data_IF_930004312515
#
_entry.id   IF_930004312515
#
_cell.length_a   1.000
_cell.length_b   1.000
_cell.length_c   1.000
_cell.angle_alpha   90.00
_cell.angle_beta   90.00
_cell.angle_gamma   90.00
#
_symmetry.space_group_name_H-M   'P 1'
#
loop_
_entity.id
_entity.type
_entity.pdbx_description
1 polymer ?
#
# COMPACT_ATOMS: atom_id res chain seq x y z
N UNK A 1 -16.54 6.45 -19.46
CA UNK A 1 -15.84 6.21 -18.20
C UNK A 1 -16.97 7.36 -17.00
N UNK A 2 -16.81 6.76 -16.06
CA UNK A 2 -17.90 7.18 -14.68
C UNK A 2 -17.20 8.56 -14.14
N UNK A 3 -18.26 9.78 -14.57
CA UNK A 3 -18.04 10.88 -13.62
C UNK A 3 -18.09 11.14 -12.61
N UNK A 4 -17.48 10.11 -11.89
CA UNK A 4 -16.81 10.17 -10.43
C UNK A 4 -16.03 10.71 -9.98
N UNK A 5 -16.12 12.01 -9.39
CA UNK A 5 -15.09 12.81 -8.55
C UNK A 5 -13.62 12.77 -8.48
N UNK A 6 -13.17 11.39 -7.92
CA UNK A 6 -11.97 10.72 -7.65
C UNK A 6 -11.98 9.36 -8.34
N UNK A 7 -10.55 8.96 -9.01
CA UNK A 7 -10.10 7.72 -9.39
C UNK A 7 -10.27 6.99 -8.02
N UNK A 8 -9.58 6.94 -7.27
CA UNK A 8 -9.15 6.28 -6.16
C UNK A 8 -9.64 7.04 -4.73
N UNK A 9 -10.13 6.13 -3.77
CA UNK A 9 -10.27 6.79 -2.65
C UNK A 9 -9.50 6.11 -1.24
N UNK A 10 -8.45 6.84 -0.83
CA UNK A 10 -7.31 5.67 -0.07
C UNK A 10 -8.21 6.29 1.35
N UNK A 11 -8.15 5.10 2.54
CA UNK A 11 -8.22 5.39 3.94
C UNK A 11 -7.07 4.81 4.85
N UNK A 12 -6.36 5.24 5.30
CA UNK A 12 -5.47 4.68 6.28
C UNK A 12 -4.61 5.81 6.76
N UNK A 13 -3.38 5.25 6.92
CA UNK A 13 -2.16 5.22 7.82
C UNK A 13 -0.91 6.50 6.96
N UNK A 14 -0.66 7.56 7.58
CA UNK A 14 0.22 8.69 7.06
C UNK A 14 1.16 8.95 8.18
N UNK A 15 2.58 8.71 8.19
CA UNK A 15 3.27 9.08 8.81
C UNK A 15 4.44 9.49 7.94
N UNK A 16 5.91 10.07 8.98
CA UNK A 16 7.27 10.33 8.16
C UNK A 16 7.90 9.29 8.92
N UNK A 17 8.55 8.58 7.87
CA UNK A 17 9.67 7.93 7.44
C UNK A 17 11.34 8.55 7.98
N UNK A 18 12.00 8.33 9.05
CA UNK A 18 13.55 8.80 8.58
C UNK A 18 14.23 7.80 8.66
N UNK A 19 14.83 8.07 7.24
CA UNK A 19 15.91 6.67 6.95
C UNK A 19 17.44 7.15 7.21
N UNK A 20 17.90 6.31 7.80
CA UNK A 20 19.06 6.34 8.65
C UNK A 20 19.99 5.00 7.78
N UNK A 21 20.80 4.89 6.98
CA UNK A 21 21.04 4.06 6.27
C UNK A 21 22.54 3.67 6.80
N UNK A 22 23.18 2.84 7.01
CA UNK A 22 24.80 2.24 7.12
C UNK A 22 24.82 1.85 9.07
N UNK A 23 23.60 1.67 9.32
CA UNK A 23 23.50 2.12 10.85
C UNK A 23 23.41 0.60 11.56
N UNK A 24 24.72 -0.44 11.89
CA UNK A 24 24.92 -1.66 11.89
C UNK A 24 24.40 -1.78 13.80
N UNK A 25 24.53 -1.09 14.08
CA UNK A 25 24.40 -1.28 16.18
C UNK A 25 23.68 0.46 16.63
N UNK A 26 22.84 0.49 17.62
CA UNK A 26 22.60 1.99 18.14
C UNK A 26 23.78 1.89 19.08
N UNK A 27 24.29 2.79 19.78
CA UNK A 27 25.33 3.74 20.49
C UNK A 27 25.01 3.25 21.94
N UNK A 28 25.57 2.45 22.25
CA UNK A 28 25.49 2.25 24.13
C UNK A 28 25.19 3.46 24.90
N UNK A 29 24.40 3.43 26.10
CA UNK A 29 24.14 4.20 27.17
C UNK A 29 25.26 5.72 27.57
N UNK A 30 25.10 6.34 27.00
CA UNK A 30 26.20 7.73 27.17
C UNK A 30 27.18 7.50 26.11
N UNK A 31 27.00 6.82 24.83
CA UNK A 31 27.91 6.98 24.10
C UNK A 31 26.91 7.63 22.86
N UNK A 32 27.42 8.49 21.60
CA UNK A 32 26.97 9.15 20.54
C UNK A 32 27.56 8.50 19.45
N UNK A 33 27.38 8.40 18.21
CA UNK A 33 27.24 7.63 16.80
C UNK A 33 26.81 8.61 15.91
N UNK A 34 27.50 9.50 14.99
CA UNK A 34 27.29 9.79 13.96
C UNK A 34 27.23 9.30 12.87
N UNK A 35 25.73 9.76 12.31
CA UNK A 35 25.33 9.11 10.79
C UNK A 35 26.00 10.19 9.79
N UNK A 36 26.48 9.82 8.38
CA UNK A 36 26.39 10.38 7.42
C UNK A 36 25.12 11.32 6.81
N UNK A 37 24.03 10.78 6.70
CA UNK A 37 22.92 11.08 6.33
C UNK A 37 22.11 10.63 7.09
N UNK A 38 20.46 11.09 7.24
CA UNK A 38 19.80 11.22 7.44
C UNK A 38 18.16 11.94 6.67
N UNK A 39 17.29 10.78 5.82
CA UNK A 39 16.62 11.55 4.93
C UNK A 39 15.36 11.41 5.73
N UNK A 40 14.10 12.36 5.34
CA UNK A 40 13.33 12.33 5.57
C UNK A 40 11.93 12.05 4.67
N UNK A 41 11.05 11.29 4.92
CA UNK A 41 10.30 10.60 3.50
C UNK A 41 8.74 10.24 3.91
N UNK A 42 7.59 10.28 3.24
CA UNK A 42 6.33 10.11 3.64
C UNK A 42 6.64 8.54 3.64
N UNK A 43 6.11 8.14 4.89
CA UNK A 43 5.70 6.90 4.97
C UNK A 43 4.21 6.66 5.21
N UNK A 44 3.99 5.66 5.91
CA UNK A 44 2.64 4.40 5.79
C UNK A 44 2.33 4.30 4.14
N UNK A 45 1.52 2.96 4.53
CA UNK A 45 1.42 1.71 3.12
C UNK A 45 0.16 2.47 2.97
N UNK A 46 -0.57 3.51 3.19
CA UNK A 46 -1.68 3.99 2.64
C UNK A 46 -1.43 5.09 2.07
N UNK A 47 -0.62 6.03 2.32
CA UNK A 47 0.32 6.95 2.11
C UNK A 47 1.09 7.02 1.01
N UNK A 48 1.87 5.86 1.23
CA UNK A 48 2.92 5.28 -0.28
C UNK A 48 1.97 4.73 -1.27
N UNK A 49 1.27 4.05 -1.04
CA UNK A 49 0.25 3.95 -2.22
C UNK A 49 -0.75 4.96 -3.09
N UNK A 50 -0.82 6.02 -2.23
CA UNK A 50 -1.61 7.21 -2.52
C UNK A 50 -0.89 8.68 -3.49
N UNK A 51 0.61 8.28 -3.19
CA UNK A 51 1.55 8.51 -3.70
C UNK A 51 1.86 8.54 -5.05
N UNK A 52 1.84 7.52 -5.58
CA UNK A 52 1.83 6.17 -6.45
C UNK A 52 1.03 6.58 -7.27
N UNK A 53 -0.50 6.27 -6.66
CA UNK A 53 -1.74 6.74 -7.84
C UNK A 53 -1.54 8.22 -8.38
N UNK A 54 -1.16 8.98 -7.83
CA UNK A 54 -1.13 10.41 -8.29
C UNK A 54 0.08 10.30 -8.82
N UNK A 55 1.46 10.25 -9.25
CA UNK A 55 2.33 10.71 -9.62
C UNK A 55 2.34 9.58 -11.19
N UNK A 56 1.26 8.39 -11.30
CA UNK A 56 0.55 8.11 -12.45
C UNK A 56 -0.40 8.90 -12.80
N UNK A 57 -0.96 10.21 -12.54
CA UNK A 57 -1.87 10.94 -13.21
C UNK A 57 -2.99 10.55 -12.88
N UNK A 58 -3.36 9.60 -12.10
CA UNK A 58 -4.77 9.54 -11.33
C UNK A 58 -4.91 10.58 -10.37
N UNK A 59 -6.47 10.43 -9.98
CA UNK A 59 -6.63 12.12 -9.22
C UNK A 59 -7.15 10.79 -7.69
N UNK A 60 -6.41 10.72 -6.62
CA UNK A 60 -6.74 10.06 -5.81
C UNK A 60 -6.74 10.84 -4.50
N UNK A 61 -8.31 10.69 -4.28
CA UNK A 61 -7.93 11.84 -2.50
C UNK A 61 -7.53 10.72 -1.18
N UNK A 62 -6.98 11.25 -0.22
CA UNK A 62 -6.75 10.65 0.85
C UNK A 62 -7.43 11.10 2.00
N UNK A 63 -7.89 10.29 3.09
CA UNK A 63 -8.63 10.32 4.21
C UNK A 63 -8.21 9.87 5.35
N UNK A 64 -7.16 10.48 6.24
CA UNK A 64 -6.67 10.25 7.17
C UNK A 64 -6.20 11.37 8.26
N UNK A 65 -5.30 11.39 8.92
CA UNK A 65 -4.92 12.68 10.01
C UNK A 65 -3.55 12.75 10.38
N UNK A 66 -3.18 14.06 10.09
CA UNK A 66 -1.82 14.57 10.77
C UNK A 66 -1.57 15.26 11.56
N UNK A 67 -0.71 15.45 12.19
CA UNK A 67 -0.99 16.58 13.40
C UNK A 67 -0.60 17.60 13.00
N UNK A 68 -0.69 18.84 13.70
CA UNK A 68 -0.66 20.67 13.45
C UNK A 68 0.81 20.57 13.73
N UNK A 69 1.98 20.43 12.90
CA UNK A 69 3.65 19.99 13.07
C UNK A 69 4.18 20.31 11.92
N UNK A 70 5.43 20.43 11.96
CA UNK A 70 6.51 20.61 11.04
C UNK A 70 6.47 19.31 9.64
N UNK A 71 5.88 18.34 10.63
CA UNK A 71 5.75 16.42 9.71
C UNK A 71 4.54 16.59 9.13
N UNK A 72 3.61 17.01 9.43
CA UNK A 72 2.25 17.18 8.99
C UNK A 72 2.29 18.21 7.53
N UNK A 73 2.99 19.82 7.75
CA UNK A 73 3.46 20.35 6.43
C UNK A 73 4.02 19.84 6.00
N UNK A 74 5.07 19.14 5.79
CA UNK A 74 5.81 18.38 4.62
C UNK A 74 5.02 17.16 4.21
N UNK A 75 3.92 16.60 4.92
CA UNK A 75 3.35 15.94 4.18
C UNK A 75 2.33 16.31 3.19
N UNK A 76 1.52 17.60 3.84
CA UNK A 76 0.90 17.99 2.82
C UNK A 76 1.43 18.78 1.59
N UNK A 77 2.82 19.57 1.68
CA UNK A 77 2.99 20.07 0.68
C UNK A 77 3.92 18.49 -0.38
N UNK A 78 4.21 17.48 0.42
CA UNK A 78 4.68 16.40 -0.62
C UNK A 78 3.11 15.62 -1.70
N UNK A 79 2.18 15.49 -0.75
CA UNK A 79 1.04 15.62 -1.09
C UNK A 79 0.46 16.20 -2.33
N UNK A 80 0.25 17.58 -2.10
CA UNK A 80 0.47 18.58 -3.35
C UNK A 80 1.19 18.15 -4.67
N UNK A 81 1.90 18.32 -4.38
CA UNK A 81 3.30 18.04 -5.77
C UNK A 81 3.17 16.68 -6.43
N UNK A 82 2.04 15.51 -5.91
CA UNK A 82 2.02 14.33 -6.33
C UNK A 82 0.47 14.23 -6.78
N UNK A 83 -0.22 15.65 -6.79
CA UNK A 83 -2.00 15.41 -7.36
C UNK A 83 -2.74 14.63 -6.44
N UNK A 84 -2.59 14.18 -5.10
CA UNK A 84 -3.13 14.23 -4.11
C UNK A 84 -3.98 15.27 -3.83
N UNK A 85 -5.37 14.89 -3.43
CA UNK A 85 -6.74 15.81 -3.14
C UNK A 85 -7.04 15.46 -1.44
N UNK A 86 -6.75 16.92 -0.76
CA UNK A 86 -6.89 16.74 0.68
C UNK A 86 -7.32 16.97 1.26
N UNK A 87 -8.45 17.09 0.91
CA UNK A 87 -9.98 17.79 0.71
C UNK A 87 -10.33 16.73 2.52
N UNK A 88 -9.98 15.87 2.91
CA UNK A 88 -10.29 14.83 3.26
C UNK A 88 -9.60 14.46 4.41
N UNK A 89 -8.25 14.92 4.66
CA UNK A 89 -7.09 14.90 5.51
C UNK A 89 -7.28 16.15 6.64
N UNK A 90 -7.54 14.87 8.26
CA UNK A 90 -7.83 15.66 9.29
C UNK A 90 -6.61 16.43 9.60
N UNK A 91 -6.33 17.23 10.89
CA UNK A 91 -5.35 17.86 11.32
C UNK A 91 -5.69 17.88 12.96
N UNK A 92 -4.84 16.94 13.54
CA UNK A 92 -5.17 16.65 14.95
C UNK A 92 -4.09 17.80 15.66
N UNK A 93 -4.82 19.04 16.31
CA UNK A 93 -3.85 20.12 17.34
C UNK A 93 -3.93 18.85 18.67
N UNK A 94 -4.23 17.80 18.84
CA UNK A 94 -4.02 17.17 19.80
C UNK A 94 -2.41 16.10 20.00
N UNK A 95 -2.50 15.27 19.11
CA UNK A 95 -1.69 14.31 18.28
C UNK A 95 -0.61 14.51 17.79
N UNK A 96 0.93 14.48 17.48
CA UNK A 96 1.66 14.82 16.51
C UNK A 96 1.54 13.72 15.59
N UNK A 97 1.62 14.18 14.01
CA UNK A 97 2.59 13.45 12.96
C UNK A 97 2.91 12.22 13.35
N UNK A 98 2.68 10.85 12.73
CA UNK A 98 3.18 9.76 13.50
C UNK A 98 4.80 9.74 12.88
N UNK A 99 5.49 9.21 12.97
CA UNK A 99 7.38 9.05 12.72
C UNK A 99 8.03 7.83 13.15
N UNK A 100 8.18 7.06 12.16
CA UNK A 100 8.70 5.51 12.13
C UNK A 100 10.65 6.21 11.82
N UNK A 101 11.77 5.97 12.73
CA UNK A 101 12.90 5.95 12.80
C UNK A 101 13.39 4.75 12.02
N UNK A 102 13.89 4.76 10.48
CA UNK A 102 14.58 3.44 9.94
C UNK A 102 16.23 2.91 9.84
N UNK A 103 16.26 2.10 10.72
CA UNK A 103 17.81 1.87 11.16
C UNK A 103 18.19 0.94 9.59
N UNK A 104 19.00 1.08 8.87
CA UNK A 104 19.34 0.01 7.33
C UNK A 104 20.51 -0.14 7.63
N UNK A 105 20.90 -1.84 7.11
CA UNK A 105 22.09 -2.00 6.80
C UNK A 105 22.00 -3.07 5.56
N UNK A 106 23.38 -3.46 5.28
CA UNK A 106 23.37 -4.34 4.64
C UNK A 106 22.43 -6.11 4.40
N UNK A 107 21.83 -6.14 6.07
CA UNK A 107 21.42 -7.63 5.91
C UNK A 107 19.61 -6.79 6.38
N UNK A 108 19.72 -6.25 7.37
CA UNK A 108 17.99 -5.53 6.96
C UNK A 108 18.08 -4.63 7.62
N UNK A 109 16.69 -4.03 7.71
CA UNK A 109 16.16 -3.04 9.03
C UNK A 109 15.43 -3.25 10.03
N UNK A 110 15.67 -2.39 11.12
CA UNK A 110 15.11 -2.24 11.91
C UNK A 110 14.05 -0.44 12.03
N UNK A 111 13.43 -0.99 13.24
CA UNK A 111 12.67 0.44 13.25
C UNK A 111 12.33 0.97 14.88
N UNK A 112 12.15 2.24 14.90
CA UNK A 112 11.70 2.86 15.89
C UNK A 112 10.54 3.67 15.74
N UNK A 113 9.08 3.31 16.38
CA UNK A 113 7.64 4.29 15.45
C UNK A 113 7.15 4.85 16.66
N UNK A 114 6.88 6.24 16.82
CA UNK A 114 5.92 6.72 17.05
C UNK A 114 4.69 6.88 16.63
N UNK A 115 3.44 5.84 16.65
CA UNK A 115 1.98 6.34 16.45
C UNK A 115 1.87 7.31 15.52
N UNK A 116 1.75 8.17 16.56
CA UNK A 116 1.46 9.49 16.76
C UNK A 116 -0.55 9.56 16.59
N UNK A 117 -0.74 10.63 15.51
CA UNK A 117 -2.10 10.54 15.21
C UNK A 117 -2.50 9.30 14.04
N UNK A 118 -1.81 8.33 13.63
CA UNK A 118 -2.44 7.09 13.70
C UNK A 118 -2.67 6.10 14.35
N UNK A 119 -2.51 6.14 15.62
CA UNK A 119 -3.48 5.76 16.95
C UNK A 119 -4.81 6.16 17.05
N UNK A 120 -5.48 7.30 16.29
CA UNK A 120 -6.89 7.68 16.12
C UNK A 120 -7.31 6.74 14.85
N UNK A 121 -6.53 5.92 13.96
CA UNK A 121 -7.74 5.32 13.36
C UNK A 121 -8.67 4.60 13.39
N UNK A 122 -9.71 4.88 12.83
CA UNK A 122 -10.76 4.23 13.21
C UNK A 122 -11.78 4.28 11.60
N UNK A 123 -12.07 2.95 11.73
CA UNK A 123 -12.53 2.24 10.48
C UNK A 123 -14.71 2.85 10.50
N UNK A 124 -15.02 3.29 11.49
CA UNK A 124 -15.86 3.69 11.87
C UNK A 124 -16.43 5.65 11.14
N UNK A 125 -14.87 5.84 11.06
CA UNK A 125 -14.98 7.54 10.37
C UNK A 125 -14.91 7.68 8.92
N UNK A 126 -14.98 6.31 8.17
CA UNK A 126 -14.61 6.29 6.71
C UNK A 126 -16.03 7.00 6.11
N UNK A 127 -16.06 8.23 5.72
CA UNK A 127 -16.97 8.54 5.25
C UNK A 127 -17.22 8.13 3.68
N UNK A 128 -18.33 7.27 4.01
CA UNK A 128 -18.90 6.01 3.30
C UNK A 128 -19.54 7.06 1.93
N UNK A 129 -20.26 7.78 2.33
CA UNK A 129 -21.27 8.93 1.31
C UNK A 129 -19.75 9.72 0.36
N UNK A 130 -18.50 9.98 0.78
CA UNK A 130 -17.72 10.50 -0.10
C UNK A 130 -17.05 9.11 -0.56
N UNK A 131 -16.58 8.30 -0.21
CA UNK A 131 -16.61 7.13 -1.04
C UNK A 131 -16.94 6.80 -2.46
N UNK A 132 -18.73 6.69 -2.43
CA UNK A 132 -19.45 7.16 -3.43
C UNK A 132 -19.03 8.04 -4.58
N UNK A 133 -18.16 9.03 -4.21
CA UNK A 133 -17.89 9.97 -5.04
C UNK A 133 -16.49 9.61 -5.96
N UNK A 134 -16.13 8.09 -5.59
CA UNK A 134 -14.84 8.06 -6.54
C UNK A 134 -15.06 6.58 -6.88
N UNK A 135 -13.99 6.13 -7.49
CA UNK A 135 -13.95 4.57 -9.11
C UNK A 135 -13.91 3.43 -8.03
N UNK A 136 -12.95 3.59 -7.47
CA UNK A 136 -12.67 2.63 -6.32
C UNK A 136 -11.94 3.25 -4.73
N UNK A 137 -12.26 2.02 -3.98
CA UNK A 137 -11.42 2.40 -2.75
C UNK A 137 -10.29 1.45 -1.81
N UNK A 138 -9.37 1.90 -1.81
CA UNK A 138 -7.90 0.62 -1.37
C UNK A 138 -8.04 1.05 -0.15
N UNK A 139 -8.19 -0.13 0.92
CA UNK A 139 -8.03 -0.20 2.39
C UNK A 139 -6.31 -1.03 2.47
N UNK A 140 -5.86 -0.52 3.89
CA UNK A 140 -4.99 -1.50 4.55
C UNK A 140 -5.10 -1.54 5.46
N UNK A 141 -3.94 -2.06 6.45
CA UNK A 141 -3.94 -2.40 7.98
C UNK A 141 -5.30 -3.50 8.48
N UNK A 142 -4.97 -4.58 8.37
CA UNK A 142 -5.81 -5.25 8.59
C UNK A 142 -4.67 -6.01 10.01
N UNK A 143 -5.55 -6.14 11.09
CA UNK A 143 -4.85 -6.80 11.93
C UNK A 143 -5.74 -7.38 13.20
N UNK A 144 -5.91 -8.81 12.08
CA UNK A 144 -7.37 -9.62 12.41
C UNK A 144 -8.60 -9.94 13.62
N UNK A 145 -8.57 -10.17 14.40
CA UNK A 145 -9.37 -9.99 15.36
C UNK A 145 -9.65 -8.64 15.59
N UNK A 146 -8.88 -7.83 15.99
CA UNK A 146 -8.71 -6.20 16.81
C UNK A 146 -9.47 -5.49 15.76
N UNK A 147 -9.94 -5.52 14.67
CA UNK A 147 -10.52 -5.05 13.54
C UNK A 147 -11.33 -5.25 12.55
N UNK A 148 -11.32 -6.75 12.82
CA UNK A 148 -12.67 -7.59 11.60
C UNK A 148 -13.46 -7.03 11.49
N UNK A 149 -14.47 -6.72 12.50
CA UNK A 149 -15.75 -6.75 12.89
C UNK A 149 -16.13 -5.20 12.09
N UNK A 150 -15.53 -4.39 12.37
CA UNK A 150 -15.00 -2.62 11.60
C UNK A 150 -14.91 -3.03 9.78
N UNK A 151 -13.77 -3.76 9.82
CA UNK A 151 -13.96 -4.31 8.20
C UNK A 151 -15.06 -4.77 7.75
N UNK A 152 -15.57 -5.84 8.33
CA UNK A 152 -16.75 -6.53 8.19
C UNK A 152 -18.05 -5.58 7.78
N UNK A 153 -18.29 -4.52 8.21
CA UNK A 153 -19.33 -3.77 8.76
C UNK A 153 -19.24 -2.36 7.33
N UNK A 154 -18.12 -2.02 7.14
CA UNK A 154 -17.38 -1.14 6.36
C UNK A 154 -17.70 -1.49 4.88
N UNK A 155 -17.21 -2.93 4.65
CA UNK A 155 -16.97 -3.06 3.15
C UNK A 155 -18.79 -3.56 2.91
N UNK A 156 -19.39 -4.30 3.92
CA UNK A 156 -20.83 -4.36 3.70
C UNK A 156 -21.59 -3.19 3.17
N UNK A 157 -20.94 -1.91 3.86
CA UNK A 157 -21.73 -0.40 3.71
C UNK A 157 -21.54 0.10 2.50
N UNK A 158 -20.24 -0.15 1.54
CA UNK A 158 -19.30 -0.02 0.53
C UNK A 158 -20.42 -0.61 -0.68
N UNK A 159 -20.37 -2.32 0.03
CA UNK A 159 -21.17 -3.06 -1.31
C UNK A 159 -22.55 -2.71 -1.21
N UNK A 160 -23.23 -2.38 -0.83
CA UNK A 160 -24.74 -2.54 -0.91
C UNK A 160 -25.02 -1.33 -1.25
N UNK A 161 -24.01 -0.20 -2.13
CA UNK A 161 -24.05 0.67 -2.82
C UNK A 161 -24.01 0.69 -4.45
N UNK A 162 -22.79 -0.34 -4.51
CA UNK A 162 -22.98 -1.50 -6.02
C UNK A 162 -22.09 -0.48 -6.86
N UNK A 163 -21.50 0.58 -6.42
CA UNK A 163 -20.56 0.87 -7.68
C UNK A 163 -19.13 1.44 -7.79
N UNK A 164 -18.57 1.33 -6.28
CA UNK A 164 -17.46 1.34 -6.07
C UNK A 164 -16.62 0.28 -5.96
N UNK A 165 -15.29 0.11 -6.37
CA UNK A 165 -14.69 -1.18 -6.83
C UNK A 165 -13.84 -0.85 -5.39
N UNK A 166 -13.59 -2.54 -4.52
CA UNK A 166 -12.52 -2.26 -3.37
C UNK A 166 -11.52 -3.19 -3.82
N UNK A 167 -10.50 -2.50 -3.54
CA UNK A 167 -9.18 -3.29 -3.17
C UNK A 167 -9.29 -3.74 -1.95
N UNK A 168 -8.00 -4.74 -1.38
CA UNK A 168 -7.79 -4.84 -0.05
C UNK A 168 -6.54 -5.45 0.20
N UNK A 169 -5.17 -4.71 0.90
CA UNK A 169 -4.12 -5.18 1.16
C UNK A 169 -4.17 -5.40 2.62
N UNK A 170 -4.11 -6.56 2.60
CA UNK A 170 -3.69 -7.07 4.46
C UNK A 170 -2.95 -6.56 5.43
N UNK A 171 -2.06 -6.91 4.82
CA UNK A 171 -0.42 -6.37 5.39
C UNK A 171 -0.12 -7.64 5.94
N UNK A 172 0.84 -7.22 6.68
CA UNK A 172 1.42 -8.03 7.88
C UNK A 172 0.67 -8.03 9.40
N UNK A 173 1.17 -9.54 10.03
CA UNK A 173 -0.04 -9.83 11.43
C UNK A 173 1.10 -9.42 12.02
N UNK A 174 1.52 -8.87 13.10
CA UNK A 174 2.37 -8.77 14.26
C UNK A 174 1.87 -10.06 15.04
N UNK A 175 0.64 -9.79 15.54
CA UNK A 175 -0.06 -11.03 16.29
C UNK A 175 0.30 -12.47 15.85
N UNK A 176 1.08 -12.82 14.61
CA UNK A 176 1.24 -14.00 14.23
C UNK A 176 0.18 -15.25 14.93
N UNK A 177 -1.67 -14.56 14.71
CA UNK A 177 -2.61 -15.41 14.74
C UNK A 177 -3.17 -15.34 13.52
N UNK A 178 -2.69 -14.88 11.97
CA UNK A 178 -3.68 -14.80 10.95
C UNK A 178 -4.80 -15.39 10.78
N UNK A 179 -5.70 -14.57 11.41
CA UNK A 179 -6.71 -14.89 11.64
C UNK A 179 -7.48 -15.56 10.57
N UNK A 180 -8.19 -16.70 10.46
CA UNK A 180 -8.78 -17.00 9.14
C UNK A 180 -10.20 -16.47 9.25
N UNK A 181 -10.73 -15.95 10.06
CA UNK A 181 -12.45 -14.73 9.90
C UNK A 181 -12.03 -13.76 8.82
N UNK A 182 -10.91 -13.34 7.98
CA UNK A 182 -10.60 -12.52 7.14
C UNK A 182 -11.13 -13.49 5.93
N UNK A 183 -11.39 -14.51 5.49
CA UNK A 183 -12.34 -15.20 4.89
C UNK A 183 -13.94 -14.69 4.30
N UNK A 184 -14.38 -14.08 5.66
CA UNK A 184 -15.88 -13.79 5.89
C UNK A 184 -15.87 -11.79 4.88
N UNK A 185 -14.36 -11.62 4.72
CA UNK A 185 -14.39 -9.91 3.78
C UNK A 185 -14.47 -9.99 2.65
N UNK A 186 -13.87 -11.31 1.68
CA UNK A 186 -13.77 -11.62 0.63
C UNK A 186 -14.71 -11.49 -0.18
N UNK A 187 -16.10 -12.01 -0.04
CA UNK A 187 -17.55 -11.65 -1.04
C UNK A 187 -17.75 -9.97 -1.29
N UNK A 188 -17.08 -9.06 -0.16
CA UNK A 188 -16.58 -7.65 -0.81
C UNK A 188 -15.85 -7.17 -1.06
N UNK A 189 -14.63 -7.79 -1.33
CA UNK A 189 -13.56 -7.24 -2.27
C UNK A 189 -13.40 -7.65 -3.41
N UNK A 190 -13.39 -6.56 -4.13
CA UNK A 190 -12.49 -6.89 -5.45
C UNK A 190 -11.16 -7.28 -6.06
N UNK A 191 -10.36 -6.44 -5.54
CA UNK A 191 -8.99 -7.40 -5.46
C UNK A 191 -8.28 -7.37 -4.39
N UNK A 192 -8.02 -8.31 -3.95
CA UNK A 192 -7.18 -9.06 -2.66
C UNK A 192 -6.13 -8.75 -3.10
N UNK A 193 -5.01 -8.13 -2.23
CA UNK A 193 -3.63 -7.86 -2.50
C UNK A 193 -2.98 -9.03 -1.28
N UNK A 194 -2.10 -9.92 -1.71
CA UNK A 194 -1.23 -10.24 -0.19
C UNK A 194 0.46 -10.34 -0.66
N UNK A 195 1.54 -10.40 -0.06
CA UNK A 195 2.55 -10.84 -0.22
C UNK A 195 2.57 -12.60 -0.46
N UNK A 196 3.98 -13.60 -0.90
CA UNK A 196 3.45 -15.01 -0.70
C UNK A 196 3.38 -15.26 0.50
N UNK A 197 4.05 -14.59 1.63
CA UNK A 197 4.10 -15.02 2.47
C UNK A 197 3.08 -14.90 3.97
N UNK A 198 2.18 -13.95 3.73
CA UNK A 198 0.65 -13.91 4.01
C UNK A 198 -0.07 -14.29 3.69
N UNK A 199 0.00 -14.90 1.84
CA UNK A 199 -0.91 -15.63 1.35
C UNK A 199 -1.04 -17.08 2.04
N UNK A 200 0.71 -17.81 2.28
CA UNK A 200 0.82 -19.13 2.99
C UNK A 200 -0.16 -19.16 4.71
N UNK A 201 0.22 -18.08 5.30
CA UNK A 201 0.26 -17.84 6.63
C UNK A 201 -1.55 -17.93 6.75
N UNK A 202 -2.64 -17.50 5.72
CA UNK A 202 -3.73 -16.82 5.97
C UNK A 202 -4.38 -18.65 5.82
N UNK A 203 -3.68 -19.09 4.59
CA UNK A 203 -4.81 -19.98 3.71
C UNK A 203 -4.08 -21.53 4.81
N UNK A 204 -3.21 -21.13 5.09
CA UNK A 204 -2.38 -22.83 5.72
C UNK A 204 -1.96 -23.46 4.85
N UNK A 205 -1.66 -23.15 3.51
CA UNK A 205 -1.22 -24.01 2.50
C UNK A 205 -0.02 -23.87 2.42
N UNK A 206 0.82 -24.56 1.98
CA UNK A 206 1.99 -24.77 1.65
C UNK A 206 2.96 -24.20 0.65
N UNK A 207 2.03 -24.00 -0.67
CA UNK A 207 2.41 -23.20 -1.81
C UNK A 207 1.07 -22.21 -1.89
N UNK A 208 2.02 -21.17 -2.27
CA UNK A 208 1.23 -19.49 -2.40
C UNK A 208 0.03 -19.66 -3.62
N UNK A 209 0.27 -20.32 -4.94
CA UNK A 209 -0.76 -21.17 -5.74
C UNK A 209 -1.89 -21.81 -5.44
N UNK A 210 -1.76 -22.47 -4.05
CA UNK A 210 -2.87 -23.37 -3.52
C UNK A 210 -3.49 -22.49 -2.93
N UNK A 211 -3.23 -21.36 -2.20
CA UNK A 211 -3.79 -20.34 -1.19
C UNK A 211 -4.04 -19.41 -1.49
N UNK A 212 -3.80 -18.71 -3.20
CA UNK A 212 -4.61 -17.72 -3.84
C UNK A 212 -5.96 -18.51 -4.60
N UNK A 213 -5.83 -19.89 -5.35
CA UNK A 213 -6.63 -20.80 -5.53
C UNK A 213 -7.50 -20.66 -4.99
N UNK A 214 -7.21 -21.19 -3.72
CA UNK A 214 -7.87 -21.26 -2.40
C UNK A 214 -9.49 -19.71 -2.04
N UNK A 215 -8.72 -19.00 -1.85
CA UNK A 215 -9.06 -17.33 -1.88
C UNK A 215 -10.01 -17.11 -2.43
N UNK A 216 -9.33 -17.33 -3.98
CA UNK A 216 -10.35 -17.19 -5.00
C UNK A 216 -11.74 -17.81 -5.81
N UNK A 217 -12.18 -19.08 -4.86
CA UNK A 217 -13.57 -19.90 -4.62
C UNK A 217 -14.02 -18.39 -4.50
N UNK A 218 -13.84 -17.27 -3.53
CA UNK A 218 -14.70 -16.34 -3.10
C UNK A 218 -14.52 -14.88 -3.31
N UNK A 219 -13.14 -15.05 -3.46
CA UNK A 219 -12.66 -13.49 -3.47
C UNK A 219 -12.76 -13.13 -5.39
N UNK A 220 -13.25 -12.41 -5.74
CA UNK A 220 -13.38 -12.10 -7.34
C UNK A 220 -11.95 -12.22 -7.87
N UNK A 221 -11.43 -11.79 -7.53
CA UNK A 221 -9.69 -11.37 -8.13
C UNK A 221 -8.76 -11.78 -6.99
N UNK A 222 -7.35 -11.98 -6.79
CA UNK A 222 -6.57 -12.33 -5.66
C UNK A 222 -5.33 -12.35 -6.61
N UNK A 223 -4.40 -11.14 -5.63
CA UNK A 223 -3.36 -11.18 -6.27
C UNK A 223 -2.08 -11.48 -5.59
N UNK A 224 -1.07 -11.94 -5.60
CA UNK A 224 0.17 -12.64 -4.70
C UNK A 224 1.27 -11.61 -5.25
N UNK A 225 1.73 -11.02 -4.41
CA UNK A 225 3.28 -10.30 -5.14
C UNK A 225 4.45 -11.15 -4.21
N UNK A 226 5.63 -12.09 -5.49
CA UNK A 226 6.42 -13.04 -5.44
C UNK A 226 7.70 -12.27 -5.19
N UNK A 227 7.76 -10.89 -5.09
CA UNK A 227 8.84 -10.04 -5.26
C UNK A 227 9.89 -10.16 -6.36
N UNK A 228 11.35 -11.11 -6.18
CA UNK A 228 11.90 -11.12 -7.76
C UNK A 228 11.67 -12.44 -8.41
N UNK A 229 10.36 -12.73 -8.02
CA UNK A 229 9.77 -14.04 -8.99
C UNK A 229 8.55 -13.28 -9.51
N UNK A 230 8.37 -12.11 -9.48
CA UNK A 230 7.32 -11.33 -10.15
C UNK A 230 5.66 -11.34 -9.36
N UNK A 231 5.01 -11.52 -9.99
CA UNK A 231 3.49 -11.87 -9.03
C UNK A 231 2.66 -12.75 -9.86
N UNK A 232 1.27 -13.12 -9.51
CA UNK A 232 0.77 -14.06 -9.85
C UNK A 232 -1.05 -13.53 -9.14
N UNK A 233 -2.04 -13.83 -10.04
CA UNK A 233 -3.00 -13.74 -9.95
C UNK A 233 -3.90 -14.78 -10.09
N UNK A 234 -5.35 -14.74 -9.52
CA UNK A 234 -6.43 -16.13 -10.04
C UNK A 234 -7.63 -14.85 -9.99
N UNK A 235 -8.29 -15.30 -11.14
CA UNK A 235 -9.30 -14.85 -11.42
C UNK A 235 -10.18 -15.71 -12.01
N UNK A 236 -11.91 -16.25 -11.49
CA UNK A 236 -12.63 -17.32 -12.32
C UNK A 236 -12.31 -18.60 -12.10
N UNK A 237 -10.93 -18.76 -11.35
CA UNK A 237 -10.17 -20.06 -11.78
C UNK A 237 -9.19 -20.04 -12.84
N UNK A 238 -9.06 -18.65 -13.12
CA UNK A 238 -7.92 -19.15 -14.24
C UNK A 238 -6.82 -17.85 -13.57
N UNK A 239 -5.45 -18.41 -13.97
CA UNK A 239 -4.27 -18.05 -13.03
C UNK A 239 -3.39 -17.28 -14.23
N UNK A 240 -3.27 -16.29 -13.98
CA UNK A 240 -2.45 -14.73 -14.59
C UNK A 240 -1.07 -14.58 -14.16
N UNK A 241 0.02 -14.43 -14.63
CA UNK A 241 1.30 -14.65 -14.19
C UNK A 241 2.45 -13.38 -15.06
N UNK A 242 3.08 -12.86 -14.18
CA UNK A 242 3.87 -11.59 -14.56
C UNK A 242 5.16 -11.89 -14.04
N UNK A 243 6.35 -11.54 -14.70
CA UNK A 243 7.78 -12.11 -14.73
C UNK A 243 7.96 -10.42 -13.76
N UNK A 244 9.04 -10.63 -12.82
CA UNK A 244 9.52 -9.46 -12.02
C UNK A 244 10.55 -8.49 -13.34
N UNK A 245 10.51 -7.36 -12.88
CA UNK A 245 12.07 -6.28 -13.67
C UNK A 245 13.04 -6.83 -12.85
N UNK A 246 14.48 -7.18 -13.81
CA UNK A 246 15.68 -6.95 -13.58
C UNK A 246 15.75 -5.72 -12.77
N UNK A 247 16.41 -5.23 -11.39
CA UNK A 247 16.33 -3.60 -10.66
C UNK A 247 17.50 -4.15 -9.45
N UNK A 248 18.26 -3.36 -9.86
CA UNK A 248 19.24 -2.80 -8.44
C UNK A 248 18.47 -2.49 -7.34
N UNK A 249 18.37 -3.33 -6.71
CA UNK A 249 17.49 -2.86 -5.09
C UNK A 249 18.43 -1.65 -4.09
N UNK A 250 18.28 -0.99 -3.97
CA UNK A 250 18.27 0.12 -2.32
C UNK A 250 17.80 0.47 -1.28
N UNK A 251 16.28 -0.17 -1.91
CA UNK A 251 15.71 -0.14 -0.55
C UNK A 251 14.02 -0.54 -1.01
N UNK A 252 13.73 -1.85 0.17
CA UNK A 252 12.44 -2.32 -0.18
C UNK A 252 11.21 -1.93 0.37
N UNK A 253 11.42 -1.07 1.42
CA UNK A 253 10.40 -0.14 1.58
C UNK A 253 9.63 0.01 0.70
N UNK A 254 7.74 0.30 1.18
CA UNK A 254 7.12 0.88 0.33
C UNK A 254 6.83 -0.41 -1.32
N UNK A 255 7.43 -1.35 -1.52
CA UNK A 255 7.35 -2.22 -2.75
C UNK A 255 6.37 -2.97 -3.19
N UNK A 256 5.83 -2.96 -2.33
CA UNK A 256 4.08 -3.86 -1.90
C UNK A 256 3.69 -2.73 -2.47
N UNK A 257 3.22 -1.29 -1.62
CA UNK A 257 2.16 -0.41 -1.87
C UNK A 257 2.56 0.45 -3.26
N UNK A 258 3.49 0.36 -3.39
CA UNK A 258 3.80 0.50 -5.15
C UNK A 258 3.20 -0.20 -6.00
N UNK A 259 3.64 -1.60 -5.94
CA UNK A 259 3.00 -2.82 -6.81
C UNK A 259 1.65 -2.47 -6.86
N UNK A 260 0.77 -2.53 -5.87
CA UNK A 260 -0.43 -2.35 -5.25
C UNK A 260 -1.11 -1.10 -6.34
N UNK A 261 -0.42 0.13 -6.46
CA UNK A 261 -0.77 1.25 -6.86
C UNK A 261 -0.50 1.22 -8.68
N UNK A 262 0.81 0.84 -9.04
CA UNK A 262 0.68 0.25 -9.96
C UNK A 262 -0.54 -0.34 -10.90
N UNK A 263 -1.14 -1.83 -10.03
CA UNK A 263 -1.88 -2.71 -10.33
C UNK A 263 -3.29 -2.07 -10.63
N UNK A 264 -3.57 -1.05 -9.49
CA UNK A 264 -4.98 -0.63 -9.69
C UNK A 264 -4.72 0.74 -10.48
N UNK A 265 -3.53 1.34 -10.71
CA UNK A 265 -3.67 1.97 -11.74
C UNK A 265 -4.11 1.60 -13.65
N UNK A 266 -3.58 0.02 -13.54
CA UNK A 266 -3.50 -0.77 -14.76
C UNK A 266 -4.81 -0.97 -14.66
N UNK A 267 -5.67 -1.60 -13.64
CA UNK A 267 -7.38 -2.37 -13.76
C UNK A 267 -8.05 -1.20 -13.74
N UNK A 268 -7.78 0.40 -13.04
CA UNK A 268 -8.31 1.47 -13.71
C UNK A 268 -8.65 1.87 -15.30
N UNK A 269 -7.53 1.88 -15.84
CA UNK A 269 -7.05 1.98 -17.21
C UNK A 269 -7.88 0.89 -18.09
N UNK A 270 -8.56 0.18 -17.30
CA UNK A 270 -8.86 -0.77 -18.44
C UNK A 270 -8.28 -2.00 -19.25
N UNK A 271 -6.96 -2.19 -18.42
CA UNK A 271 -5.92 -3.25 -18.97
C UNK A 271 -6.35 -4.24 -19.02
N UNK A 272 -5.77 -5.92 -19.06
CA UNK A 272 -5.71 -7.17 -19.06
C UNK A 272 -5.60 -7.21 -17.77
N UNK A 273 -5.42 -8.09 -16.77
CA UNK A 273 -4.95 -8.87 -15.55
C UNK A 273 -3.45 -9.03 -15.63
N UNK A 274 -3.11 -9.44 -16.96
CA UNK A 274 -1.50 -9.33 -16.88
C UNK A 274 -0.66 -8.26 -17.25
N UNK A 275 -1.59 -7.40 -18.30
CA UNK A 275 -0.91 -6.09 -17.92
C UNK A 275 -0.65 -5.46 -16.81
N UNK A 276 -1.79 -5.49 -16.13
CA UNK A 276 -2.09 -4.61 -14.55
C UNK A 276 -1.16 -5.52 -13.53
N UNK A 277 -0.98 -6.55 -13.71
CA UNK A 277 0.12 -7.34 -12.99
C UNK A 277 1.64 -6.77 -13.31
N UNK A 278 1.85 -6.45 -14.75
CA UNK A 278 2.83 -5.89 -15.38
C UNK A 278 3.61 -4.88 -14.79
N UNK A 279 2.51 -3.61 -15.18
CA UNK A 279 2.31 -2.27 -14.43
C UNK A 279 2.72 -2.59 -12.79
N UNK A 280 1.99 -3.43 -11.88
CA UNK A 280 2.54 -3.70 -10.86
C UNK A 280 3.67 -3.84 -10.23
N UNK A 281 4.32 -4.99 -10.94
CA UNK A 281 5.71 -5.39 -11.05
C UNK A 281 7.08 -4.05 -11.57
N UNK A 282 6.33 -3.39 -12.40
CA UNK A 282 7.26 -2.15 -12.97
C UNK A 282 7.52 -1.12 -12.09
N UNK A 283 6.01 -0.59 -11.21
CA UNK A 283 6.22 0.16 -9.99
C UNK A 283 7.17 -0.28 -8.72
N UNK A 284 6.68 -1.53 -8.57
CA UNK A 284 7.53 -2.10 -7.67
C UNK A 284 9.13 -2.38 -7.54
N UNK A 285 8.84 -2.82 -8.70
CA UNK A 285 10.64 -3.05 -8.93
C UNK A 285 11.60 -1.58 -9.22
N UNK A 286 10.76 -0.62 -9.94
CA UNK A 286 11.24 0.94 -9.38
C UNK A 286 11.25 1.68 -8.22
N UNK A 287 10.21 1.18 -7.87
CA UNK A 287 10.35 1.62 -6.54
C UNK A 287 11.52 1.80 -5.50
N UNK A 288 12.13 0.29 -5.43
CA UNK A 288 12.85 -0.06 -4.91
C UNK A 288 14.37 0.70 -5.43
N UNK A 289 14.62 1.07 -6.46
CA UNK A 289 15.93 1.32 -6.43
C UNK A 289 16.03 3.15 -5.90
N UNK A 290 15.46 3.31 -4.89
CA UNK A 290 16.14 4.71 -4.32
C UNK A 290 15.28 4.46 -3.10
N UNK A 291 15.53 5.47 -2.14
CA UNK A 291 15.66 5.13 -0.55
C UNK A 291 14.19 5.94 -0.31
N UNK A 292 13.06 5.04 0.73
CA UNK A 292 11.62 6.17 0.82
C UNK A 292 10.68 5.81 0.63
N UNK A 293 10.90 4.26 0.03
CA UNK A 293 9.33 3.98 -0.19
C UNK A 293 8.40 4.65 -1.56
N UNK A 294 8.73 5.47 -2.04
CA UNK A 294 7.93 6.46 -3.39
C UNK A 294 9.08 6.92 -4.06
N UNK A 295 10.26 7.51 -4.05
CA UNK A 295 11.17 8.26 -4.23
C UNK A 295 11.22 7.69 -5.99
N UNK A 296 11.85 6.94 -5.70
CA UNK A 296 11.71 5.79 -7.34
C UNK A 296 10.92 5.46 -8.35
N UNK A 297 9.58 5.54 -7.51
CA UNK A 297 8.47 5.29 -8.06
C UNK A 297 7.99 6.30 -9.79
N UNK A 298 7.81 5.99 -10.70
CA UNK A 298 7.46 6.44 -11.50
C UNK A 298 6.43 7.04 -12.05
N UNK A 299 6.55 8.36 -12.50
CA UNK A 299 5.62 8.96 -13.39
C UNK A 299 4.94 8.12 -14.28
N UNK A 300 3.70 8.46 -14.73
CA UNK A 300 2.77 7.74 -16.17
C UNK A 300 4.01 7.21 -17.44
N UNK A 301 4.49 8.48 -18.04
CA UNK A 301 5.07 8.40 -18.59
C UNK A 301 6.20 7.71 -19.02
N UNK A 302 7.25 7.60 -17.95
CA UNK A 302 8.33 6.74 -17.04
C UNK A 302 7.59 5.25 -17.10
N UNK A 303 6.93 4.87 -16.91
CA UNK A 303 6.10 3.64 -16.76
C UNK A 303 5.96 2.90 -18.00
N UNK A 304 5.20 3.94 -18.85
CA UNK A 304 5.12 3.31 -20.10
C UNK A 304 6.28 3.07 -21.28
N UNK A 305 7.08 3.89 -20.60
CA UNK A 305 8.60 3.64 -21.61
C UNK A 305 9.59 2.83 -20.99
N UNK A 306 9.51 2.48 -19.46
CA UNK A 306 10.14 1.67 -19.08
C UNK A 306 9.52 0.07 -19.57
N UNK A 307 8.31 -0.10 -19.59
CA UNK A 307 7.62 -1.23 -19.77
C UNK A 307 7.96 -1.51 -21.06
N UNK A 308 7.66 -0.89 -21.90
CA UNK A 308 7.94 -0.66 -23.81
C UNK A 308 9.65 -1.40 -23.87
N UNK A 309 10.44 -0.97 -23.42
CA UNK A 309 11.77 -1.27 -23.53
C UNK A 309 12.48 -2.85 -23.01
N UNK A 310 11.96 -3.45 -22.30
CA UNK A 310 11.94 -4.64 -21.63
C UNK A 310 10.62 -5.76 -22.44
N UNK A 311 9.68 -5.33 -23.29
CA UNK A 311 9.05 -6.13 -23.94
C UNK A 311 9.98 -6.95 -25.13
N UNK A 312 10.84 -5.76 -25.17
CA UNK A 312 11.96 -6.48 -26.85
C UNK A 312 12.86 -7.34 -26.34
#
# INVERSE_FOLDING_TARGET
MSNKKWDVYVYGDINVDLVIPGVERLPLPGQEDVVETMNTYVGGGAAIFTLGIGKLGLNPVFQGTIGDDCYGKFILDEFREKNVDQTLLGISSINKTGISISFTNEADRSFLTYRGTNDEIDLSKVDVEKVKEARHIHLTSYMGRKNHEQYLELLKEIKAYGTTTVSFDVGWDDAGEWYQGIYELYPYIDILFMNETEAIHYSRKKEVIDAIKDFGKTCKLVVAKLGKKGSIAVKDGHIYEAASYSVEAIDTTGAGDSFNAGFVYGFLKGKSIEEALKCGNACGGLSVTALGGNTGFPKEDELIKFMAKRER
#
